data_IF_774181372828
#
_entry.id   IF_774181372828
#
_cell.length_a   1.000
_cell.length_b   1.000
_cell.length_c   1.000
_cell.angle_alpha   90.00
_cell.angle_beta   90.00
_cell.angle_gamma   90.00
#
_symmetry.space_group_name_H-M   'P 1'
#
loop_
_entity.id
_entity.type
_entity.pdbx_description
1 polymer ?
#
# COMPACT_ATOMS: atom_id res chain seq x y z
N UNK A 1 4.71 -13.71 -17.77
CA UNK A 1 5.02 -12.38 -18.21
C UNK A 1 5.52 -11.53 -17.66
N UNK A 2 6.17 -10.23 -18.43
CA UNK A 2 7.48 -9.30 -18.13
C UNK A 2 6.62 -8.81 -16.81
N UNK A 3 7.31 -8.02 -15.70
CA UNK A 3 6.59 -7.29 -15.11
C UNK A 3 7.07 -5.55 -15.60
N UNK A 4 6.15 -4.39 -16.05
CA UNK A 4 6.27 -3.52 -16.38
C UNK A 4 6.28 -2.71 -15.66
N UNK A 5 5.62 -2.47 -13.94
CA UNK A 5 5.63 -1.62 -13.23
C UNK A 5 5.17 -2.42 -11.84
N UNK A 6 5.91 -1.47 -10.96
CA UNK A 6 5.75 -1.67 -9.57
C UNK A 6 4.61 -0.91 -8.47
N UNK A 7 3.64 -1.45 -8.27
CA UNK A 7 2.67 -0.79 -7.52
C UNK A 7 2.91 -1.19 -5.83
N UNK A 8 2.97 -0.11 -5.31
CA UNK A 8 3.07 -0.56 -3.78
C UNK A 8 2.31 -0.07 -2.65
N UNK A 9 1.92 -0.76 -2.08
CA UNK A 9 0.88 0.06 -0.50
C UNK A 9 2.37 1.37 0.01
N UNK A 10 1.20 2.21 0.77
CA UNK A 10 2.00 3.25 1.84
C UNK A 10 2.65 2.72 2.89
N UNK A 11 1.32 2.45 4.06
CA UNK A 11 1.24 2.30 5.46
C UNK A 11 2.10 1.03 5.69
N UNK A 12 3.01 0.92 6.27
CA UNK A 12 3.94 -0.24 6.81
C UNK A 12 4.67 -0.80 5.98
N UNK A 13 4.25 -0.30 4.15
CA UNK A 13 5.16 -1.00 2.94
C UNK A 13 6.36 0.03 2.25
N UNK A 14 5.84 0.96 2.33
CA UNK A 14 6.90 2.14 1.78
C UNK A 14 7.63 3.09 3.23
N UNK A 15 6.87 3.46 4.05
CA UNK A 15 6.77 4.28 5.76
C UNK A 15 6.75 3.18 6.48
N UNK A 16 7.80 3.00 7.47
CA UNK A 16 7.66 2.30 9.03
C UNK A 16 6.65 1.38 9.19
N UNK A 17 6.58 0.01 9.48
CA UNK A 17 5.42 -0.28 10.48
C UNK A 17 4.89 0.36 11.94
N UNK A 18 3.57 0.70 12.25
CA UNK A 18 3.19 0.39 13.07
C UNK A 18 3.15 2.44 13.49
N UNK A 19 3.47 3.26 12.31
CA UNK A 19 3.49 4.40 12.24
C UNK A 19 1.53 5.20 12.64
N UNK A 20 0.73 4.37 11.72
CA UNK A 20 -0.79 4.24 12.56
C UNK A 20 -0.39 3.25 13.13
N UNK A 21 -0.87 3.90 14.22
CA UNK A 21 -1.62 2.64 15.40
C UNK A 21 -2.71 2.60 15.54
N UNK A 22 -3.66 1.40 14.39
CA UNK A 22 -4.38 0.74 14.18
C UNK A 22 -5.57 0.15 15.47
N UNK A 23 -4.70 -0.40 16.36
CA UNK A 23 -5.04 -0.76 17.30
C UNK A 23 -5.85 0.18 18.22
N UNK A 24 -4.98 1.39 18.36
CA UNK A 24 -5.55 3.00 19.06
C UNK A 24 -6.30 3.40 18.53
N UNK A 25 -6.70 3.47 16.80
CA UNK A 25 -7.26 4.10 16.08
C UNK A 25 -8.93 3.34 16.19
N UNK A 26 -8.34 2.37 16.27
CA UNK A 26 -9.64 1.42 16.06
C UNK A 26 -10.67 1.52 17.52
N UNK A 27 -9.87 1.88 18.82
CA UNK A 27 -10.76 2.28 20.02
C UNK A 27 -11.33 3.20 19.92
N UNK A 28 -10.35 4.57 19.87
CA UNK A 28 -11.13 5.79 19.34
C UNK A 28 -12.43 5.62 18.68
N UNK A 29 -12.72 4.70 17.63
CA UNK A 29 -13.87 4.79 16.78
C UNK A 29 -14.86 4.00 17.03
N UNK A 30 -14.30 3.07 18.56
CA UNK A 30 -15.12 1.90 18.74
C UNK A 30 -15.35 0.93 17.68
N UNK A 31 -14.43 0.92 16.63
CA UNK A 31 -14.56 -0.46 16.02
C UNK A 31 -13.90 -1.69 16.26
N UNK A 32 -14.57 -2.90 16.11
CA UNK A 32 -13.93 -3.90 17.00
C UNK A 32 -12.43 -4.18 16.10
N UNK A 33 -11.41 -4.79 16.48
CA UNK A 33 -10.07 -4.70 16.29
C UNK A 33 -9.97 -6.19 14.82
N UNK A 34 -10.65 -6.92 14.78
CA UNK A 34 -10.95 -7.47 13.77
C UNK A 34 -11.68 -7.31 12.48
N UNK A 35 -12.62 -5.78 12.64
CA UNK A 35 -12.89 -5.15 11.67
C UNK A 35 -12.35 -4.31 10.91
N UNK A 36 -11.92 -4.21 9.42
CA UNK A 36 -11.21 -2.91 8.82
C UNK A 36 -12.34 -2.15 8.96
N UNK A 37 -11.57 -0.73 9.13
CA UNK A 37 -11.72 0.71 9.82
C UNK A 37 -12.50 1.72 8.74
N UNK A 38 -12.09 1.20 7.61
CA UNK A 38 -13.35 2.02 6.09
C UNK A 38 -14.61 1.37 6.36
N UNK A 39 -14.56 -0.04 6.20
CA UNK A 39 -15.97 -0.33 6.26
C UNK A 39 -16.88 -0.66 7.71
N UNK A 40 -16.07 -0.53 8.77
CA UNK A 40 -16.43 -0.40 9.77
C UNK A 40 -17.44 0.95 10.06
N UNK A 41 -16.21 2.03 9.02
CA UNK A 41 -17.21 3.72 9.48
C UNK A 41 -17.98 3.46 7.96
N UNK A 42 -18.02 3.00 7.08
CA UNK A 42 -18.92 2.90 6.14
C UNK A 42 -20.67 2.39 6.33
N UNK A 43 -20.32 1.33 7.45
CA UNK A 43 -21.49 0.69 8.04
C UNK A 43 -22.12 1.08 9.39
N UNK A 44 -21.62 2.15 9.67
CA UNK A 44 -22.31 3.31 10.88
C UNK A 44 -23.61 4.07 10.03
N UNK A 45 -24.48 4.52 11.03
CA UNK A 45 -25.02 5.85 10.58
C UNK A 45 -24.84 6.73 9.86
N UNK A 46 -25.33 7.39 8.69
CA UNK A 46 -25.03 8.67 8.01
C UNK A 46 -24.33 9.53 8.21
N UNK A 47 -25.02 9.87 9.13
CA UNK A 47 -24.89 10.89 9.76
C UNK A 47 -23.91 11.30 11.40
N UNK A 48 -23.36 9.92 11.58
CA UNK A 48 -22.05 9.32 12.61
C UNK A 48 -20.81 9.55 11.29
N UNK A 49 -20.80 8.89 9.61
CA UNK A 49 -19.75 8.65 9.51
C UNK A 49 -18.74 9.80 9.03
N UNK A 50 -19.40 10.84 8.85
CA UNK A 50 -17.86 12.26 9.40
C UNK A 50 -17.43 12.36 9.94
N UNK A 51 -18.14 12.14 11.14
CA UNK A 51 -17.47 12.24 12.65
C UNK A 51 -15.65 11.89 12.65
N UNK A 52 -16.10 10.03 12.53
CA UNK A 52 -15.83 9.22 12.51
C UNK A 52 -14.80 9.20 11.31
N UNK A 53 -14.57 9.28 9.80
CA UNK A 53 -14.12 9.83 8.95
C UNK A 53 -13.23 10.83 9.68
N UNK A 54 -13.20 11.92 10.31
CA UNK A 54 -12.18 12.76 10.60
C UNK A 54 -11.79 12.52 11.63
N UNK A 55 -12.09 11.77 12.46
CA UNK A 55 -11.36 10.88 13.38
C UNK A 55 -10.15 9.75 13.06
N UNK A 56 -10.14 9.69 11.65
CA UNK A 56 -9.01 8.51 10.67
C UNK A 56 -8.36 9.32 10.34
N UNK A 57 -8.92 10.63 9.58
CA UNK A 57 -8.26 11.60 9.02
C UNK A 57 -6.68 12.18 10.03
N UNK A 58 -7.57 12.84 11.11
CA UNK A 58 -6.26 13.55 12.13
C UNK A 58 -5.38 12.62 12.57
N UNK A 59 -5.95 11.02 12.80
CA UNK A 59 -4.66 10.14 13.28
C UNK A 59 -3.54 9.88 11.85
N UNK A 60 -4.25 9.84 10.97
CA UNK A 60 -3.22 9.64 9.37
C UNK A 60 -2.34 10.39 9.62
N UNK A 61 -2.76 12.07 9.32
CA UNK A 61 -2.11 13.15 9.52
C UNK A 61 -0.71 13.39 10.55
N UNK A 62 -1.32 12.97 11.89
CA UNK A 62 -0.37 12.76 12.74
C UNK A 62 0.53 11.80 12.46
N UNK A 63 0.12 10.42 12.20
CA UNK A 63 1.25 9.35 11.53
C UNK A 63 2.03 9.82 10.36
N UNK A 64 1.71 10.93 9.75
CA UNK A 64 2.54 11.52 8.43
C UNK A 64 3.54 12.16 9.08
N UNK A 65 2.80 13.46 10.50
CA UNK A 65 4.20 14.54 10.55
C UNK A 65 5.20 13.53 11.51
N UNK A 66 5.34 12.47 11.75
CA UNK A 66 6.29 11.13 12.58
C UNK A 66 6.74 9.93 11.72
N UNK A 67 6.27 9.82 10.52
CA UNK A 67 6.99 8.66 9.44
C UNK A 67 8.11 8.74 9.04
N UNK A 68 8.97 7.89 9.08
CA UNK A 68 9.81 7.64 8.18
C UNK A 68 9.86 6.48 7.27
N UNK A 69 10.60 6.59 6.12
CA UNK A 69 10.94 5.59 5.40
C UNK A 69 11.16 4.21 5.81
N UNK A 70 10.41 3.12 5.28
CA UNK A 70 10.57 2.08 5.58
C UNK A 70 12.59 1.47 5.36
N UNK A 71 12.97 0.75 6.18
CA UNK A 71 14.06 -0.40 5.74
C UNK A 71 14.40 -0.77 4.62
N UNK A 72 14.94 -0.28 3.88
CA UNK A 72 15.45 -0.62 2.30
C UNK A 72 14.43 0.08 1.21
N UNK A 73 13.43 0.85 1.45
CA UNK A 73 12.73 1.62 0.84
C UNK A 73 13.15 2.48 -0.30
N UNK A 74 14.06 3.45 0.52
CA UNK A 74 14.76 4.90 -0.32
C UNK A 74 15.68 3.93 -1.58
N UNK A 75 16.44 2.90 -0.95
CA UNK A 75 17.32 1.91 -2.10
C UNK A 75 16.62 1.32 -3.15
N UNK A 76 15.34 0.81 -2.80
CA UNK A 76 14.60 -0.01 -3.46
C UNK A 76 13.91 1.04 -4.59
N UNK A 77 13.24 2.09 -4.08
CA UNK A 77 12.85 3.02 -5.25
C UNK A 77 13.76 3.87 -6.38
N UNK A 78 14.92 4.14 -5.44
CA UNK A 78 16.34 4.77 -6.29
C UNK A 78 16.44 3.75 -7.42
N UNK A 79 16.79 1.85 -6.92
CA UNK A 79 17.10 0.99 -7.87
C UNK A 79 16.20 0.81 -9.02
N UNK A 80 14.36 1.39 -8.56
CA UNK A 80 13.71 1.16 -9.79
C UNK A 80 13.82 2.62 -10.66
N UNK A 81 13.59 3.53 -9.97
CA UNK A 81 14.00 4.78 -11.08
C UNK A 81 15.63 4.54 -11.97
N UNK A 82 16.64 3.73 -11.41
CA UNK A 82 17.41 3.60 -12.09
C UNK A 82 17.15 2.81 -13.58
N UNK A 83 16.20 2.14 -12.95
CA UNK A 83 15.84 0.86 -14.44
C UNK A 83 14.45 1.98 -15.03
N UNK A 84 14.41 2.89 -14.68
CA UNK A 84 13.04 3.79 -15.98
C UNK A 84 11.99 2.73 -15.51
N UNK A 85 12.14 2.08 -14.30
CA UNK A 85 10.42 0.72 -13.81
C UNK A 85 9.99 1.65 -13.70
N UNK A 86 8.34 1.88 -14.08
CA UNK A 86 7.56 3.25 -13.58
C UNK A 86 6.85 2.58 -12.12
N UNK A 87 6.44 3.52 -11.16
CA UNK A 87 5.98 2.67 -9.85
C UNK A 87 4.78 3.60 -9.81
N UNK A 88 4.25 3.14 -8.89
CA UNK A 88 2.86 3.80 -8.83
C UNK A 88 2.34 3.49 -7.20
N UNK A 89 1.96 4.06 -6.49
CA UNK A 89 1.12 3.72 -5.18
C UNK A 89 -0.35 3.38 -5.03
N UNK A 90 -0.53 2.24 -4.07
CA UNK A 90 -2.62 2.55 -3.75
C UNK A 90 -2.36 1.92 -2.25
N UNK A 91 -3.05 3.11 -1.59
CA UNK A 91 -3.30 2.93 -0.52
C UNK A 91 -5.03 3.05 0.23
N UNK A 92 -5.29 2.82 1.08
CA UNK A 92 -6.45 3.14 2.35
C UNK A 92 -6.37 4.38 2.76
N UNK A 93 -5.05 5.07 2.29
CA UNK A 93 -5.21 6.61 2.83
C UNK A 93 -5.51 7.34 2.07
N UNK A 94 -5.19 9.02 2.25
CA UNK A 94 -5.89 10.08 1.61
C UNK A 94 -4.51 10.86 1.00
N UNK A 95 -4.72 11.38 0.34
CA UNK A 95 -3.02 12.07 -0.70
C UNK A 95 -2.42 12.97 0.36
N UNK A 96 -2.99 14.02 1.14
CA UNK A 96 -2.14 14.47 1.56
C UNK A 96 -1.30 14.10 2.77
N UNK A 97 -1.44 12.65 3.29
CA UNK A 97 -0.46 11.87 4.39
C UNK A 97 0.53 11.11 3.34
N UNK A 98 0.14 11.08 2.73
CA UNK A 98 1.54 10.28 1.99
C UNK A 98 2.19 11.61 0.91
N UNK A 99 1.57 12.58 0.72
CA UNK A 99 2.73 13.94 0.44
C UNK A 99 4.06 14.30 1.39
N UNK A 100 3.04 14.37 2.85
CA UNK A 100 4.01 14.97 4.04
C UNK A 100 4.70 13.65 4.24
N UNK A 101 4.51 12.35 4.45
CA UNK A 101 5.50 11.44 4.67
C UNK A 101 6.68 11.23 3.31
N UNK A 102 6.45 11.34 2.42
CA UNK A 102 7.47 11.33 1.42
C UNK A 102 8.65 12.84 1.17
N UNK A 103 7.69 13.90 2.28
CA UNK A 103 9.26 14.68 2.18
C UNK A 103 10.36 14.79 3.24
N UNK A 104 10.44 13.68 3.63
CA UNK A 104 11.38 12.64 4.62
C UNK A 104 12.03 11.79 3.35
N UNK A 105 11.61 11.02 2.30
CA UNK A 105 12.41 10.12 1.71
C UNK A 105 13.56 10.91 0.72
N UNK A 106 15.00 10.51 0.54
CA UNK A 106 16.01 11.32 0.20
C UNK A 106 16.13 10.62 -0.99
N UNK A 107 15.67 11.27 -1.92
CA UNK A 107 16.27 11.53 -3.47
C UNK A 107 14.79 10.91 -4.08
N UNK A 108 13.72 10.70 -3.28
CA UNK A 108 12.24 10.20 -3.56
C UNK A 108 11.39 11.11 -3.53
N UNK A 109 10.33 11.64 -4.71
CA UNK A 109 9.38 12.84 -4.16
C UNK A 109 8.11 12.54 -4.90
N UNK A 110 7.05 12.68 -4.58
CA UNK A 110 6.30 12.38 -5.58
C UNK A 110 5.92 12.06 -6.93
N UNK A 111 6.81 13.21 -7.57
CA UNK A 111 6.66 13.00 -8.90
C UNK A 111 7.39 12.04 -9.58
N UNK A 112 8.00 10.94 -8.82
CA UNK A 112 8.48 9.54 -8.94
C UNK A 112 7.72 8.45 -9.48
N UNK A 113 6.26 8.83 -8.77
CA UNK A 113 5.14 7.76 -9.28
C UNK A 113 4.22 8.21 -10.14
N UNK A 114 4.36 7.48 -11.03
CA UNK A 114 3.03 7.40 -12.63
C UNK A 114 2.13 7.63 -11.90
N UNK A 115 1.61 7.20 -11.18
CA UNK A 115 -0.12 7.32 -10.15
C UNK A 115 -0.22 6.86 -8.90
N UNK A 116 -0.88 7.56 -8.46
CA UNK A 116 -1.23 7.42 -6.88
C UNK A 116 -2.91 7.49 -6.75
N UNK A 117 -3.08 6.18 -6.40
CA UNK A 117 -4.45 5.33 -6.02
C UNK A 117 -4.85 5.66 -4.22
N UNK A 118 -5.98 6.47 -4.23
CA UNK A 118 -5.70 6.42 -2.92
C UNK A 118 -7.24 6.23 -2.44
N UNK A 119 -8.06 6.41 -1.28
CA UNK A 119 -9.41 5.12 -1.10
C UNK A 119 -10.28 6.63 -1.63
N UNK A 120 -9.85 7.83 -1.84
CA UNK A 120 -10.83 8.55 -2.39
C UNK A 120 -11.52 8.29 -4.18
N UNK A 121 -10.77 7.40 -4.70
CA UNK A 121 -10.43 6.87 -6.42
C UNK A 121 -10.72 5.75 -6.19
N UNK A 122 -10.59 4.41 -5.61
CA UNK A 122 -11.20 3.34 -5.62
C UNK A 122 -11.37 3.05 -4.85
N UNK A 123 -12.37 1.65 -4.86
CA UNK A 123 -12.89 0.98 -3.58
C UNK A 123 -11.66 0.50 -2.84
N UNK A 124 -11.30 0.29 -1.52
CA UNK A 124 -10.67 0.34 -0.67
C UNK A 124 -10.22 -1.17 -0.90
N UNK A 125 -8.75 -1.47 -0.93
CA UNK A 125 -8.50 -2.74 -0.95
C UNK A 125 -8.67 -3.86 0.10
N UNK A 126 -9.09 -5.33 0.12
CA UNK A 126 -8.51 -6.05 -1.19
C UNK A 126 -9.84 -6.07 -2.04
N UNK A 127 -10.36 -4.82 -2.62
CA UNK A 127 -11.42 -4.57 -3.83
C UNK A 127 -9.88 -4.98 -4.74
N UNK A 128 -10.25 -5.46 -6.21
CA UNK A 128 -9.25 -5.01 -6.76
C UNK A 128 -9.40 -4.10 -8.00
N UNK A 129 -10.19 -3.21 -7.66
CA UNK A 129 -10.68 -1.65 -8.20
C UNK A 129 -9.47 -0.70 -8.55
N UNK A 130 -8.87 -0.99 -7.26
CA UNK A 130 -7.66 -0.16 -7.22
C UNK A 130 -6.39 -0.42 -8.14
N UNK A 131 -5.85 -1.79 -8.10
CA UNK A 131 -4.98 -1.94 -8.94
C UNK A 131 -5.48 -2.25 -10.17
N UNK A 132 -6.80 -2.14 -10.91
CA UNK A 132 -7.18 -2.22 -12.20
C UNK A 132 -6.94 -0.89 -12.49
N UNK A 133 -7.37 -0.11 -11.80
CA UNK A 133 -7.02 1.71 -12.58
C UNK A 133 -5.77 2.43 -12.57
N UNK A 134 -4.95 1.73 -11.40
CA UNK A 134 -3.87 2.03 -11.12
C UNK A 134 -2.93 1.25 -12.64
N UNK A 135 -3.06 -0.04 -13.20
CA UNK A 135 -2.87 -0.40 -14.59
C UNK A 135 -3.42 0.44 -15.34
N UNK A 136 -4.37 0.63 -16.02
CA UNK A 136 -5.01 1.62 -16.87
C UNK A 136 -4.25 2.97 -16.72
N UNK A 137 -3.80 3.63 -15.59
CA UNK A 137 -3.55 4.96 -15.92
C UNK A 137 -1.77 4.57 -16.29
N UNK A 138 -0.81 3.91 -16.20
CA UNK A 138 0.35 3.57 -16.20
C UNK A 138 0.15 2.85 -17.55
N UNK A 139 -0.77 2.99 -18.49
CA UNK A 139 -0.66 2.43 -19.56
C UNK A 139 -0.37 0.75 -19.83
N UNK A 140 -0.28 -0.15 -18.53
CA UNK A 140 -0.17 -1.44 -18.77
C UNK A 140 -1.64 -2.40 -18.17
N UNK A 141 -1.14 -3.87 -19.24
CA UNK A 141 -2.22 -4.70 -18.46
C UNK A 141 -1.96 -5.09 -17.03
N UNK A 142 -3.05 -5.84 -16.09
CA UNK A 142 -2.46 -5.79 -14.95
C UNK A 142 -1.75 -7.17 -14.53
N UNK A 143 -1.73 -8.11 -15.51
CA UNK A 143 -0.78 -9.10 -15.30
C UNK A 143 0.88 -9.07 -15.26
N UNK A 144 0.78 -7.28 -15.84
CA UNK A 144 2.07 -6.93 -15.82
C UNK A 144 2.85 -5.69 -14.38
N UNK A 145 1.65 -5.42 -13.51
CA UNK A 145 2.13 -5.36 -12.37
C UNK A 145 2.71 -6.07 -11.52
N UNK A 146 3.32 -4.97 -10.77
CA UNK A 146 4.01 -6.37 -8.94
C UNK A 146 3.62 -5.33 -8.22
N UNK A 147 2.55 -5.99 -7.61
CA UNK A 147 1.83 -5.42 -6.20
C UNK A 147 2.66 -5.79 -5.09
N UNK A 148 3.10 -4.94 -4.54
CA UNK A 148 3.70 -4.99 -3.46
C UNK A 148 3.19 -4.37 -1.98
N UNK A 149 3.00 -5.13 -0.92
CA UNK A 149 2.63 -4.45 0.43
C UNK A 149 2.85 -5.39 1.65
N UNK A 150 2.49 -5.16 2.40
CA UNK A 150 3.22 -5.99 4.05
C UNK A 150 1.34 -6.37 4.37
N UNK A 151 0.06 -6.08 3.89
CA UNK A 151 -0.71 -6.68 4.48
C UNK A 151 -1.60 -7.93 3.60
N UNK A 152 -2.37 -8.73 3.79
CA UNK A 152 -3.59 -9.70 3.10
C UNK A 152 -4.26 -8.97 1.87
N UNK A 153 -4.48 -8.07 1.96
CA UNK A 153 -5.33 -6.90 1.08
C UNK A 153 -4.63 -6.56 0.26
N UNK A 154 -3.63 -6.17 0.30
CA UNK A 154 -2.67 -5.97 -0.98
C UNK A 154 -2.66 -7.43 -1.67
N UNK A 155 -1.56 -8.15 -0.77
CA UNK A 155 -1.77 -9.43 -1.73
C UNK A 155 -3.27 -10.29 -2.71
N UNK A 156 -4.78 -9.75 -1.59
CA UNK A 156 -5.96 -10.45 -2.30
C UNK A 156 -6.55 -9.26 -3.25
N UNK A 157 -6.21 -7.96 -3.36
CA UNK A 157 -6.58 -7.04 -4.69
C UNK A 157 -5.98 -7.20 -5.95
N UNK A 158 -3.76 -7.63 -5.17
CA UNK A 158 -3.12 -7.66 -6.42
C UNK A 158 -3.65 -9.40 -7.45
N UNK A 159 -3.77 -10.06 -6.62
CA UNK A 159 -4.24 -11.41 -7.14
C UNK A 159 -5.94 -11.42 -7.60
N UNK A 160 -6.95 -10.57 -7.25
CA UNK A 160 -7.79 -10.32 -7.85
C UNK A 160 -7.83 -10.02 -9.39
N UNK A 161 -6.93 -8.73 -9.48
CA UNK A 161 -6.77 -8.03 -10.55
C UNK A 161 -6.29 -9.23 -11.28
N UNK A 162 -5.25 -10.29 -11.14
CA UNK A 162 -4.57 -10.40 -12.14
C UNK A 162 -3.00 -10.56 -11.69
N UNK A 163 -2.89 -9.85 -11.32
CA UNK A 163 -1.48 -8.92 -10.74
C UNK A 163 -0.32 -10.07 -10.16
N UNK A 164 0.95 -10.26 -10.69
CA UNK A 164 1.52 -10.73 -9.78
C UNK A 164 1.90 -9.64 -8.04
N UNK A 165 2.18 -10.59 -6.95
CA UNK A 165 2.24 -10.20 -5.78
C UNK A 165 3.35 -9.85 -4.95
N UNK A 166 3.80 -9.47 -4.22
CA UNK A 166 4.86 -9.58 -3.29
C UNK A 166 4.38 -9.57 -1.77
N UNK A 167 4.48 -10.35 -0.61
CA UNK A 167 4.21 -9.89 0.25
C UNK A 167 5.44 -9.42 1.70
N UNK A 168 5.62 -8.26 1.84
CA UNK A 168 6.41 -7.30 2.49
C UNK A 168 6.64 -8.28 3.83
N UNK A 169 7.29 -9.26 4.88
CA UNK A 169 6.92 -9.50 6.06
C UNK A 169 7.34 -8.12 7.39
N UNK A 170 8.47 -7.78 6.80
CA UNK A 170 9.26 -6.22 7.74
C UNK A 170 10.14 -7.46 8.96
N UNK A 171 10.16 -8.35 8.74
CA UNK A 171 11.05 -9.74 9.26
C UNK A 171 10.36 -10.27 10.59
N UNK A 172 8.41 -10.04 10.26
CA UNK A 172 7.33 -10.92 10.90
C UNK A 172 7.20 -11.95 10.63
N UNK A 173 5.96 -12.64 10.88
CA UNK A 173 5.45 -13.57 10.53
C UNK A 173 4.60 -13.31 9.49
N UNK A 174 3.98 -14.39 8.21
CA UNK A 174 2.89 -13.95 7.46
C UNK A 174 1.56 -13.97 7.78
N UNK A 175 1.20 -12.73 7.46
CA UNK A 175 -0.24 -12.11 7.89
C UNK A 175 -1.28 -12.94 6.89
N UNK A 176 -0.94 -14.08 5.93
CA UNK A 176 -1.76 -14.69 5.28
C UNK A 176 -2.64 -15.78 5.84
N UNK A 177 -4.00 -15.60 5.93
CA UNK A 177 -4.74 -16.52 6.07
C UNK A 177 -4.66 -18.19 5.21
N UNK A 178 -4.67 -18.76 5.58
CA UNK A 178 -4.61 -20.47 4.45
C UNK A 178 -5.73 -20.39 3.20
N UNK A 179 -6.51 -20.10 4.01
CA UNK A 179 -7.79 -19.80 2.62
C UNK A 179 -7.72 -18.47 1.80
N UNK A 180 -6.49 -17.67 2.10
CA UNK A 180 -6.24 -16.39 0.95
C UNK A 180 -5.45 -16.63 -0.16
N UNK A 181 -5.99 -15.50 -1.17
CA UNK A 181 -4.90 -16.16 -2.46
C UNK A 181 -3.08 -15.87 -2.02
N UNK A 182 -2.79 -17.15 -1.85
CA UNK A 182 -0.96 -16.47 -1.41
C UNK A 182 -0.53 -15.36 -2.58
N UNK A 183 0.65 -15.05 -1.90
CA UNK A 183 1.20 -13.93 -2.82
C UNK A 183 2.32 -15.53 -3.49
N UNK A 184 2.82 -14.85 -4.86
CA UNK A 184 3.62 -14.92 -5.68
C UNK A 184 5.60 -15.34 -5.19
N UNK A 185 5.95 -14.12 -4.34
CA UNK A 185 7.16 -13.85 -3.77
C UNK A 185 6.36 -13.72 -2.19
N UNK A 186 7.55 -14.09 -1.20
CA UNK A 186 7.11 -12.97 -0.17
C UNK A 186 9.25 -12.37 0.15
N UNK A 187 8.93 -11.10 0.71
CA UNK A 187 10.46 -10.82 1.08
C UNK A 187 10.49 -10.41 2.60
N UNK A 188 11.30 -10.18 3.28
CA UNK A 188 11.23 -9.39 4.49
C UNK A 188 11.99 -8.03 4.46
N UNK A 189 12.45 -7.67 3.13
CA UNK A 189 13.00 -6.20 2.65
C UNK A 189 12.58 -5.63 1.77
N UNK A 190 12.34 -4.25 1.67
CA UNK A 190 12.01 -3.88 0.13
C UNK A 190 13.49 -4.12 -0.63
N UNK A 191 14.38 -3.83 -0.25
CA UNK A 191 15.62 -3.99 -1.02
C UNK A 191 16.19 -5.14 -1.60
N UNK A 192 15.58 -6.25 -1.43
CA UNK A 192 15.74 -7.61 -1.92
C UNK A 192 14.39 -7.75 -2.83
N UNK A 193 13.54 -6.51 -3.31
CA UNK A 193 13.11 -6.34 -4.46
C UNK A 193 13.26 -6.45 -6.00
N UNK A 194 14.46 -5.50 -5.93
CA UNK A 194 15.01 -5.25 -7.35
C UNK A 194 15.55 -6.71 -7.54
N UNK A 195 16.33 -7.28 -7.28
CA UNK A 195 16.80 -8.53 -7.43
C UNK A 195 15.42 -9.55 -8.20
N UNK A 196 13.70 -9.77 -7.58
CA UNK A 196 13.32 -10.54 -7.97
C UNK A 196 12.87 -10.36 -9.55
N UNK A 197 12.87 -8.90 -9.98
CA UNK A 197 12.75 -8.51 -10.81
C UNK A 197 13.63 -8.55 -12.14
N UNK A 198 14.72 -8.88 -11.92
CA UNK A 198 16.32 -9.48 -13.34
C UNK A 198 15.78 -10.71 -12.97
N UNK A 199 15.16 -11.41 -12.47
CA UNK A 199 15.53 -13.17 -12.49
C UNK A 199 14.14 -13.44 -13.59
N UNK A 200 13.04 -12.62 -14.01
CA UNK A 200 12.00 -12.60 -14.67
C UNK A 200 11.43 -12.34 -15.94
N UNK A 201 12.94 -12.06 -16.51
CA UNK A 201 12.98 -11.86 -18.09
C UNK A 201 13.40 -12.98 -18.75
#
# INVERSE_FOLDING_TARGET
>A
MAIKGVLFDFDGTLTVPGALDFPAIKRMLGCPLAHPILEFIASQPPDCQPRLMKILEEQEDLAAESSLPNRGAERCLQALKRRQMPMGILTRSRLKPIRMSLERFRGITIDHFEVIITREMSLPKPHPDGVIKAAAQMRILPGELLVVGDFSFDVISGRGAGAATVLLTNGGVSVMAPEDPQPHYIIDRLEELPALLSHGS
#
